data_IF_258249627618
#
_entry.id   IF_258249627618
#
_cell.length_a   1.000
_cell.length_b   1.000
_cell.length_c   1.000
_cell.angle_alpha   90.00
_cell.angle_beta   90.00
_cell.angle_gamma   90.00
#
_symmetry.space_group_name_H-M   'P 1'
#
loop_
_entity.id
_entity.type
_entity.pdbx_description
1 polymer ?
#
# COMPACT_ATOMS: atom_id res chain seq x y z
N UNK A 1 -0.27 -13.18 8.02
CA UNK A 1 0.61 -12.39 6.53
C UNK A 1 1.29 -12.03 7.22
N UNK A 2 2.48 -12.64 6.47
CA UNK A 2 3.67 -11.50 7.12
C UNK A 2 4.34 -10.82 6.10
N UNK A 3 4.72 -9.37 6.31
CA UNK A 3 6.00 -8.73 5.78
C UNK A 3 7.23 -8.95 6.15
N UNK A 4 8.15 -9.11 4.69
CA UNK A 4 9.47 -9.37 4.70
C UNK A 4 9.56 -8.10 3.31
N UNK A 5 11.10 -8.52 3.40
CA UNK A 5 12.07 -7.94 2.15
C UNK A 5 11.51 -8.52 1.06
N UNK A 6 11.50 -7.49 -0.19
CA UNK A 6 11.37 -7.54 -1.31
C UNK A 6 11.90 -8.21 -2.18
N UNK A 7 11.96 -9.08 -3.07
CA UNK A 7 13.45 -9.69 -3.93
C UNK A 7 12.78 -9.43 -5.32
N UNK A 8 13.92 -9.57 -6.00
CA UNK A 8 13.63 -9.07 -7.53
C UNK A 8 12.84 -9.73 -8.05
N UNK A 9 12.24 -11.21 -8.16
CA UNK A 9 11.59 -11.88 -8.27
C UNK A 9 10.21 -11.37 -8.63
N UNK A 10 9.74 -10.88 -6.94
CA UNK A 10 8.15 -10.26 -6.38
C UNK A 10 8.37 -9.26 -6.66
N UNK A 11 8.85 -8.14 -6.99
CA UNK A 11 8.87 -7.13 -7.78
C UNK A 11 8.88 -7.04 -9.37
N UNK A 12 9.46 -7.96 -9.61
CA UNK A 12 8.72 -8.11 -11.29
C UNK A 12 7.43 -8.52 -11.62
N UNK A 13 6.93 -9.29 -10.34
CA UNK A 13 5.76 -10.06 -10.64
C UNK A 13 4.45 -9.19 -10.60
N UNK A 14 4.97 -7.91 -8.85
CA UNK A 14 4.09 -7.03 -8.83
C UNK A 14 3.78 -5.81 -10.36
N UNK A 15 4.85 -6.10 -10.99
CA UNK A 15 5.24 -4.86 -11.72
C UNK A 15 4.05 -5.57 -12.59
N UNK A 16 4.12 -6.73 -13.32
CA UNK A 16 2.74 -7.24 -14.22
C UNK A 16 1.53 -7.34 -13.79
N UNK A 17 0.95 -6.94 -12.58
CA UNK A 17 -0.44 -7.18 -12.30
C UNK A 17 -1.25 -6.02 -12.83
N UNK A 18 -2.35 -6.79 -13.06
CA UNK A 18 -3.34 -5.51 -13.91
C UNK A 18 -4.30 -5.79 -13.26
N UNK A 19 -5.15 -4.48 -13.17
CA UNK A 19 -6.39 -4.66 -12.13
C UNK A 19 -7.55 -4.37 -13.01
N UNK A 20 -8.63 -4.84 -12.81
CA UNK A 20 -9.64 -4.92 -13.79
C UNK A 20 -10.79 -2.72 -13.72
N UNK A 21 -11.08 -2.86 -15.02
CA UNK A 21 -12.13 -1.53 -14.65
C UNK A 21 -12.93 -1.30 -13.25
N UNK A 22 -12.82 -0.20 -12.78
CA UNK A 22 -11.87 0.95 -12.94
C UNK A 22 -10.73 1.10 -12.10
N UNK A 23 -10.14 -0.18 -11.44
CA UNK A 23 -9.02 0.40 -10.58
C UNK A 23 -7.44 0.10 -11.99
N UNK A 24 -7.68 -0.19 -13.07
CA UNK A 24 -5.76 -0.24 -13.70
C UNK A 24 -5.25 0.63 -14.10
N UNK A 25 -5.80 2.00 -13.23
CA UNK A 25 -5.26 3.10 -12.86
C UNK A 25 -3.83 2.89 -11.93
N UNK A 26 -4.62 1.61 -10.82
CA UNK A 26 -3.19 1.24 -9.95
C UNK A 26 -2.13 0.37 -10.94
N UNK A 27 -2.17 -0.11 -11.82
CA UNK A 27 -1.03 -1.07 -12.71
C UNK A 27 -0.17 -0.16 -12.67
N UNK A 28 1.00 -0.92 -12.48
CA UNK A 28 2.53 -0.39 -12.09
C UNK A 28 2.71 0.45 -13.73
N UNK A 29 2.24 -0.65 -14.69
CA UNK A 29 2.58 0.01 -15.96
C UNK A 29 1.66 1.79 -16.31
N UNK A 30 1.05 2.18 -15.34
CA UNK A 30 0.16 2.92 -15.59
C UNK A 30 0.75 4.57 -15.52
N UNK A 31 2.25 4.31 -14.34
CA UNK A 31 2.56 5.49 -14.04
C UNK A 31 4.43 5.10 -13.73
N UNK A 32 5.39 5.88 -14.43
CA UNK A 32 6.14 5.75 -14.96
C UNK A 32 6.86 5.74 -13.25
N UNK A 33 6.85 6.29 -12.45
CA UNK A 33 7.08 6.44 -11.09
C UNK A 33 7.26 5.02 -10.50
N UNK A 34 5.97 4.29 -10.86
CA UNK A 34 6.15 3.05 -10.27
C UNK A 34 6.82 2.24 -10.81
N UNK A 35 6.92 2.42 -12.58
CA UNK A 35 7.76 1.71 -13.20
C UNK A 35 8.91 1.60 -12.45
N UNK A 36 9.65 2.64 -12.76
CA UNK A 36 10.88 2.64 -11.76
C UNK A 36 11.09 1.98 -10.17
N UNK A 37 9.97 2.67 -9.99
CA UNK A 37 10.14 1.80 -8.37
C UNK A 37 10.72 0.43 -8.14
N UNK A 38 10.04 -0.55 -9.08
CA UNK A 38 9.50 -1.85 -9.31
C UNK A 38 10.53 -2.52 -9.99
N UNK A 39 11.43 -1.29 -10.95
CA UNK A 39 12.09 -2.29 -12.02
C UNK A 39 13.81 -1.80 -10.99
N UNK A 40 13.99 -0.75 -10.25
CA UNK A 40 15.43 -0.60 -10.29
C UNK A 40 15.88 -0.53 -8.37
N UNK A 41 16.51 -1.54 -8.21
CA UNK A 41 16.29 -2.36 -7.03
C UNK A 41 16.95 -0.95 -6.11
N UNK A 42 17.57 0.18 -6.12
CA UNK A 42 18.02 1.13 -5.28
C UNK A 42 17.05 2.23 -4.72
N UNK A 43 15.70 2.35 -5.48
CA UNK A 43 14.76 2.73 -5.00
C UNK A 43 13.82 2.04 -4.43
N UNK A 44 14.16 0.96 -3.94
CA UNK A 44 12.84 0.09 -2.78
C UNK A 44 13.53 -0.30 -1.56
N UNK A 45 14.54 0.66 -1.20
CA UNK A 45 14.57 0.38 0.26
C UNK A 45 13.70 0.20 1.34
N UNK A 46 12.62 0.64 1.21
CA UNK A 46 11.54 0.97 1.86
C UNK A 46 10.19 0.16 1.33
N UNK A 47 10.25 -1.02 0.47
CA UNK A 47 9.38 -1.75 -0.34
C UNK A 47 9.28 -2.56 0.70
N UNK A 48 8.55 -3.44 0.83
CA UNK A 48 8.47 -5.04 1.10
C UNK A 48 6.95 -5.53 0.60
N UNK A 49 7.93 -6.89 0.82
CA UNK A 49 6.53 -7.99 -0.09
C UNK A 49 5.18 -8.36 1.28
N UNK A 50 4.40 -8.83 1.25
CA UNK A 50 3.15 -9.44 2.08
C UNK A 50 3.15 -10.76 1.12
N UNK A 51 3.54 -11.86 2.11
CA UNK A 51 3.29 -13.32 2.10
C UNK A 51 2.41 -14.00 2.92
N UNK A 52 1.38 -14.76 2.50
CA UNK A 52 0.31 -15.46 3.26
C UNK A 52 1.22 -16.82 3.63
N UNK A 53 0.39 -17.74 4.48
CA UNK A 53 1.25 -18.49 5.23
C UNK A 53 1.83 -20.27 4.69
N UNK A 54 1.03 -19.77 2.82
CA UNK A 54 2.05 -20.54 2.39
C UNK A 54 3.19 -20.30 1.22
N UNK A 55 3.53 -19.39 1.90
CA UNK A 55 4.52 -18.08 0.90
C UNK A 55 4.27 -17.64 -0.13
N UNK A 56 2.93 -17.91 -0.55
CA UNK A 56 2.61 -16.72 -1.69
C UNK A 56 2.10 -15.36 -2.02
N UNK A 57 3.24 -14.91 -2.48
CA UNK A 57 3.22 -13.27 -2.57
C UNK A 57 1.42 -12.64 -2.65
N UNK A 58 1.16 -12.11 -1.73
CA UNK A 58 -0.44 -11.34 -1.49
C UNK A 58 -0.20 -9.54 -2.11
N UNK A 59 0.50 -9.42 -1.74
CA UNK A 59 0.62 -7.88 -1.62
C UNK A 59 1.91 -7.16 -1.34
N UNK A 60 2.04 -5.76 -1.31
CA UNK A 60 3.06 -5.10 -1.06
C UNK A 60 3.07 -3.53 -0.52
N UNK A 61 3.72 -3.24 0.32
CA UNK A 61 3.90 -1.85 0.77
C UNK A 61 4.50 -1.08 0.68
N UNK A 62 4.47 0.19 0.29
CA UNK A 62 5.85 1.07 0.64
C UNK A 62 6.01 2.29 1.43
N UNK A 63 6.55 2.07 2.35
CA UNK A 63 6.66 2.36 3.57
C UNK A 63 7.73 4.12 3.17
N UNK A 64 6.99 5.16 3.66
CA UNK A 64 8.13 6.08 3.81
C UNK A 64 8.17 6.77 4.90
N UNK A 65 9.04 6.51 6.14
CA UNK A 65 9.20 7.28 7.16
C UNK A 65 9.69 8.93 6.92
N UNK A 66 9.01 9.42 7.73
CA UNK A 66 9.66 11.16 7.58
C UNK A 66 8.90 11.52 9.34
N UNK A 67 10.15 11.65 9.94
CA UNK A 67 10.03 11.88 10.94
C UNK A 67 9.79 11.24 12.23
N UNK A 68 7.84 12.01 12.30
CA UNK A 68 7.06 10.59 13.31
C UNK A 68 6.07 10.20 12.95
N UNK A 69 6.32 10.39 11.71
CA UNK A 69 5.33 9.29 10.78
C UNK A 69 5.85 8.10 9.61
N UNK A 70 4.59 7.62 8.95
CA UNK A 70 5.13 6.83 8.44
C UNK A 70 4.00 6.78 7.43
N UNK A 71 4.02 7.09 6.27
CA UNK A 71 3.24 6.99 5.17
C UNK A 71 3.30 6.15 4.31
N UNK A 72 2.22 5.63 4.15
CA UNK A 72 2.30 4.16 3.01
C UNK A 72 1.52 4.26 1.93
N UNK A 73 2.36 3.40 0.72
CA UNK A 73 1.79 3.16 -0.52
C UNK A 73 1.18 1.92 -0.28
N UNK A 74 0.58 1.10 -1.13
CA UNK A 74 0.11 -0.28 -0.47
C UNK A 74 -0.67 -0.79 -1.66
N UNK A 75 -0.75 -2.18 -2.13
CA UNK A 75 -1.46 -2.81 -2.93
C UNK A 75 -1.44 -4.20 -3.03
N UNK A 76 -2.74 -4.92 -3.16
CA UNK A 76 -3.37 -6.44 -3.29
C UNK A 76 -3.16 -6.63 -4.33
N UNK A 77 -2.62 -8.03 -4.61
CA UNK A 77 -2.97 -9.04 -5.53
C UNK A 77 -4.27 -8.92 -6.39
N UNK A 78 -4.21 -8.60 -8.12
CA UNK A 78 -5.80 -8.37 -8.23
C UNK A 78 -6.51 -9.23 -7.89
N UNK A 79 -6.47 -10.33 -8.04
CA UNK A 79 -7.54 -11.66 -7.90
C UNK A 79 -7.85 -11.67 -6.13
N UNK A 80 -7.23 -11.15 -5.38
CA UNK A 80 -7.68 -11.02 -3.80
C UNK A 80 -8.16 -10.01 -3.79
N UNK A 81 -8.47 -9.10 -4.37
CA UNK A 81 -9.25 -8.14 -4.09
C UNK A 81 -11.15 -7.96 -3.94
N UNK A 82 -11.34 -7.06 -2.93
CA UNK A 82 -12.68 -7.86 -2.85
C UNK A 82 -13.23 -9.01 -2.32
N UNK A 83 -12.42 -9.38 -1.68
CA UNK A 83 -12.52 -10.83 -0.95
C UNK A 83 -12.42 -10.91 0.53
N UNK A 84 -12.86 -9.39 1.12
CA UNK A 84 -12.31 -10.10 2.90
C UNK A 84 -11.19 -9.46 3.42
N UNK A 85 -9.99 -9.54 2.98
CA UNK A 85 -8.73 -9.79 3.21
C UNK A 85 -7.99 -8.53 3.28
N UNK A 86 -8.59 -6.93 2.96
CA UNK A 86 -8.44 -5.71 3.34
C UNK A 86 -7.57 -5.52 4.55
N UNK A 87 -8.47 -5.71 6.14
CA UNK A 87 -8.01 -5.75 7.32
C UNK A 87 -6.81 -6.49 7.51
N UNK A 88 -6.92 -7.65 7.48
CA UNK A 88 -5.34 -8.37 7.90
C UNK A 88 -4.19 -7.96 6.71
N UNK A 89 -4.32 -7.68 6.02
CA UNK A 89 -3.26 -7.43 4.71
C UNK A 89 -2.86 -5.86 5.75
N UNK A 90 -3.91 -4.85 6.08
CA UNK A 90 -3.07 -3.59 6.83
C UNK A 90 -3.23 -3.38 8.28
N UNK A 91 -3.33 -4.54 8.60
CA UNK A 91 -2.69 -5.03 10.07
C UNK A 91 -1.44 -5.51 9.99
N UNK A 92 -1.13 -5.82 9.03
CA UNK A 92 -0.12 -6.82 9.17
C UNK A 92 1.08 -5.66 8.74
N UNK A 93 0.80 -4.62 7.65
CA UNK A 93 1.48 -3.42 7.67
C UNK A 93 1.97 -2.62 8.45
N UNK A 94 0.85 -2.36 8.98
CA UNK A 94 0.82 -1.25 10.29
C UNK A 94 1.56 -1.72 11.23
N UNK A 95 1.61 -3.09 11.90
CA UNK A 95 2.29 -3.79 12.86
C UNK A 95 4.26 -3.79 12.51
N UNK A 96 4.02 -3.81 11.19
CA UNK A 96 5.66 -3.82 10.40
C UNK A 96 6.29 -2.69 10.74
N UNK A 97 5.52 -1.65 10.71
CA UNK A 97 6.04 -0.64 10.63
C UNK A 97 6.08 -0.07 12.16
N UNK A 98 5.20 -0.23 13.02
CA UNK A 98 5.20 0.02 14.10
C UNK A 98 7.09 -0.54 14.92
N UNK A 99 7.21 -1.52 14.49
CA UNK A 99 7.96 -2.36 14.86
C UNK A 99 9.40 -2.36 14.36
N UNK A 100 9.40 -1.86 12.97
CA UNK A 100 10.65 -1.04 12.36
C UNK A 100 10.89 0.55 12.97
N UNK A 101 10.02 1.79 13.19
CA UNK A 101 10.22 2.38 12.90
C UNK A 101 9.47 3.21 14.14
N UNK A 102 8.77 2.82 14.80
CA UNK A 102 7.87 3.36 16.07
C UNK A 102 7.31 4.48 15.96
N UNK A 103 6.79 4.82 14.69
CA UNK A 103 5.67 6.61 14.44
C UNK A 103 4.72 6.34 15.52
N UNK A 104 4.04 7.78 15.40
CA UNK A 104 3.39 8.28 16.25
C UNK A 104 2.10 8.16 15.10
N UNK A 105 2.33 8.62 14.26
CA UNK A 105 0.73 8.54 13.10
C UNK A 105 1.39 7.54 11.61
N UNK A 106 0.03 7.26 11.08
CA UNK A 106 0.40 6.74 9.90
C UNK A 106 -0.32 7.38 8.98
N UNK A 107 0.30 7.83 7.63
CA UNK A 107 -0.56 8.57 6.42
C UNK A 107 -0.51 8.11 5.08
N UNK A 108 -1.81 8.31 4.64
CA UNK A 108 -1.52 7.65 3.25
C UNK A 108 -2.85 8.19 2.51
N UNK A 109 -2.66 8.44 1.22
CA UNK A 109 -3.44 9.23 0.40
C UNK A 109 -3.96 7.73 -0.83
N UNK A 110 -5.20 8.74 -0.95
CA UNK A 110 -6.16 7.70 -2.26
C UNK A 110 -7.15 8.66 -2.63
N UNK A 111 -7.33 7.60 -4.27
CA UNK A 111 -7.86 8.26 -5.04
C UNK A 111 -9.54 8.47 -4.31
N UNK A 112 -9.82 9.90 -4.70
CA UNK A 112 -10.93 10.12 -4.34
C UNK A 112 -12.44 9.16 -4.62
N UNK A 113 -12.37 8.59 -6.17
CA UNK A 113 -13.04 8.04 -6.77
C UNK A 113 -12.98 6.54 -6.01
N UNK A 114 -12.11 5.92 -5.33
CA UNK A 114 -12.40 4.75 -4.83
C UNK A 114 -12.65 4.45 -3.42
N UNK A 115 -13.89 4.27 -3.78
CA UNK A 115 -14.95 4.32 -2.40
C UNK A 115 -14.36 2.80 -1.50
N UNK A 116 -13.71 1.43 -2.11
CA UNK A 116 -13.87 0.62 -1.57
C UNK A 116 -12.74 1.00 -0.90
N UNK A 117 -11.55 1.43 -1.20
CA UNK A 117 -10.32 1.91 -0.27
C UNK A 117 -10.54 2.64 0.55
N UNK A 118 -11.39 3.99 0.49
CA UNK A 118 -11.99 4.54 1.30
C UNK A 118 -12.54 3.74 2.85
N UNK A 119 -13.17 2.97 2.15
CA UNK A 119 -14.20 2.34 3.42
C UNK A 119 -13.19 1.08 4.24
N UNK A 120 -12.46 0.84 3.13
CA UNK A 120 -11.37 -0.31 3.50
C UNK A 120 -10.43 0.88 5.16
N UNK A 121 -10.12 1.90 4.28
CA UNK A 121 -9.10 2.73 5.53
C UNK A 121 -9.98 3.01 6.68
N UNK A 122 -11.08 3.63 6.28
CA UNK A 122 -12.06 3.93 7.58
C UNK A 122 -12.17 2.87 8.93
N UNK A 123 -12.08 1.11 7.83
CA UNK A 123 -12.64 0.65 8.77
C UNK A 123 -11.10 -0.04 9.78
N UNK A 124 -10.01 0.88 8.97
CA UNK A 124 -9.04 -0.16 9.68
C UNK A 124 -7.91 1.73 10.64
N UNK A 125 -9.13 2.74 10.83
CA UNK A 125 -9.03 3.40 11.71
C UNK A 125 -8.49 5.03 11.15
N UNK A 126 -8.25 4.70 9.94
CA UNK A 126 -7.98 6.13 9.01
C UNK A 126 -9.26 7.67 9.40
N UNK A 127 -9.14 8.69 9.65
CA UNK A 127 -10.19 9.03 8.77
C UNK A 127 -9.25 10.32 7.99
N UNK A 128 -10.21 11.04 7.19
CA UNK A 128 -10.00 12.27 6.37
C UNK A 128 -9.16 13.45 7.23
N UNK A 129 -8.15 13.86 6.83
CA UNK A 129 -7.49 15.41 6.82
C UNK A 129 -7.15 16.18 6.08
N UNK A 130 -7.05 17.33 6.71
CA UNK A 130 -6.90 18.85 6.06
C UNK A 130 -6.71 18.75 3.98
N UNK A 131 -7.51 18.17 3.76
CA UNK A 131 -7.62 18.56 2.48
C UNK A 131 -8.34 19.34 1.98
N UNK A 132 -8.12 19.76 0.22
CA UNK A 132 -8.54 20.43 -0.47
C UNK A 132 -9.74 19.58 -1.35
N UNK A 133 -10.79 20.25 -1.50
CA UNK A 133 -12.15 20.16 -2.55
C UNK A 133 -12.06 19.85 -3.84
N UNK A 134 -10.69 20.05 -4.00
CA UNK A 134 -10.59 20.24 -5.87
C UNK A 134 -9.48 19.23 -6.31
N UNK A 135 -8.70 18.39 -5.04
CA UNK A 135 -7.60 17.65 -4.59
C UNK A 135 -8.63 16.01 -5.56
N UNK A 136 -8.05 15.42 -6.40
CA UNK A 136 -8.20 14.29 -6.74
C UNK A 136 -7.89 13.10 -6.18
N UNK A 137 -7.03 13.50 -4.85
CA UNK A 137 -6.83 12.33 -3.80
C UNK A 137 -7.48 12.49 -1.90
N UNK A 138 -7.59 11.82 -1.52
CA UNK A 138 -8.32 12.44 -0.42
C UNK A 138 -6.96 11.99 0.57
N UNK A 139 -6.17 12.73 1.70
CA UNK A 139 -5.32 12.44 2.86
C UNK A 139 -6.04 11.68 3.93
N UNK A 140 -5.45 10.54 4.23
CA UNK A 140 -6.27 9.99 5.79
C UNK A 140 -4.83 9.62 6.60
N UNK A 141 -4.89 9.83 7.66
CA UNK A 141 -4.25 9.24 9.02
C UNK A 141 -5.57 8.66 9.98
N UNK A 142 -4.34 8.04 11.06
CA UNK A 142 -4.56 7.46 12.03
C UNK A 142 -3.22 7.58 12.84
N UNK A 143 -3.91 7.47 14.71
CA UNK A 143 -2.43 7.30 15.52
C UNK A 143 -2.00 5.76 14.89
N UNK A 144 -0.53 5.61 15.70
CA UNK A 144 0.27 4.75 15.19
C UNK A 144 -0.41 3.27 16.82
#
# INVERSE_FOLDING_TARGET
>A
MRVEPITDEQAAAIAEWRYEFPYEWYDTSADPRRVELFANPARRTHLRAVVDDGDELVGFFNFVPEGHEVRLGLGMRPDLTGRGLAQPFIAAGLDYARREWRPRTFRLWVARWNERALRAYRRAGFHEVGRSEESRFVEMERSA
#
